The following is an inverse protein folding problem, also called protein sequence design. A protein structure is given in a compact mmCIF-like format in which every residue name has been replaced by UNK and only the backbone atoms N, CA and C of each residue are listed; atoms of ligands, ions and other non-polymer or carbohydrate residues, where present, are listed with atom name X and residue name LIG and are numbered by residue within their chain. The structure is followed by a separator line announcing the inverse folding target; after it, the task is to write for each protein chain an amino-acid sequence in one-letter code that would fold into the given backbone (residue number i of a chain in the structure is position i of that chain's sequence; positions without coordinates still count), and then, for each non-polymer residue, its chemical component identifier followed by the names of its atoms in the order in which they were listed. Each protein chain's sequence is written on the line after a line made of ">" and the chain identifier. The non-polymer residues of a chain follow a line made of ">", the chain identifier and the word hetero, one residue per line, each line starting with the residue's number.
data_IF_932765264952
#
_entry.id   IF_932765264952
#
_cell.length_a   1.000
_cell.length_b   1.000
_cell.length_c   1.000
_cell.angle_alpha   90.00
_cell.angle_beta   90.00
_cell.angle_gamma   90.00
#
_symmetry.space_group_name_H-M   'P 1'
#
loop_
_entity.id
_entity.type
_entity.pdbx_description
1 polymer ?
#
# COMPACT_ATOMS: atom_id res chain seq x y z
N UNK A 1 13.84 -5.93 -2.50
CA UNK A 1 12.37 -5.28 -1.91
C UNK A 1 12.08 -6.52 -0.38
N UNK A 2 11.48 -5.46 0.47
CA UNK A 2 11.40 -6.02 1.73
C UNK A 2 9.99 -5.88 1.85
N UNK A 3 9.65 -7.07 2.90
CA UNK A 3 7.53 -6.83 3.38
C UNK A 3 7.73 -7.10 4.67
N UNK A 4 6.93 -5.90 5.59
CA UNK A 4 6.72 -5.69 6.69
C UNK A 4 5.55 -6.49 6.95
N UNK A 5 5.50 -7.56 8.04
CA UNK A 5 4.23 -8.57 8.71
C UNK A 5 3.90 -8.05 9.98
N UNK A 6 2.39 -7.54 9.89
CA UNK A 6 1.72 -7.09 11.39
C UNK A 6 1.13 -8.05 11.82
N UNK A 7 1.23 -8.24 13.04
CA UNK A 7 0.24 -9.70 13.81
C UNK A 7 0.09 -9.03 14.70
N UNK A 8 -1.46 -9.48 14.94
CA UNK A 8 -2.41 -8.62 15.86
C UNK A 8 -3.03 -7.57 16.19
N UNK A 9 -2.62 -6.50 14.85
CA UNK A 9 -3.29 -5.25 14.97
C UNK A 9 -4.91 -5.36 14.04
N UNK A 10 -4.92 -6.11 13.25
CA UNK A 10 -6.05 -6.85 12.62
C UNK A 10 -6.54 -8.19 12.17
N UNK A 11 -7.93 -8.37 11.95
CA UNK A 11 -8.37 -9.81 12.11
C UNK A 11 -7.82 -11.33 11.56
N UNK A 12 -6.76 -10.47 10.03
CA UNK A 12 -6.07 -11.51 9.63
C UNK A 12 -4.66 -11.29 9.12
N UNK A 13 -3.56 -11.56 8.96
CA UNK A 13 -2.66 -10.90 8.76
C UNK A 13 -2.69 -10.08 7.70
N UNK A 14 -2.11 -8.42 8.01
CA UNK A 14 -1.57 -8.05 6.52
C UNK A 14 -0.32 -7.50 6.18
N UNK A 15 -0.30 -7.61 4.59
CA UNK A 15 0.60 -7.46 4.44
C UNK A 15 1.49 -5.62 3.89
N UNK A 16 2.14 -4.81 5.03
CA UNK A 16 1.64 -3.31 4.42
C UNK A 16 3.05 -3.55 3.98
N UNK A 17 3.57 -2.21 2.72
CA UNK A 17 3.90 -1.85 1.87
C UNK A 17 3.86 -0.15 2.01
N UNK A 18 4.80 0.79 2.96
CA UNK A 18 4.56 2.18 2.92
C UNK A 18 5.79 2.61 1.55
N UNK A 19 5.22 3.41 0.54
CA UNK A 19 5.93 4.25 -0.24
C UNK A 19 6.36 5.40 0.47
N UNK A 20 7.63 5.75 0.12
CA UNK A 20 8.62 7.12 0.49
C UNK A 20 9.31 6.73 1.66
N UNK A 21 8.74 5.88 2.51
CA UNK A 21 9.84 5.24 3.40
C UNK A 21 10.68 4.09 3.49
N UNK A 22 11.83 4.07 3.97
CA UNK A 22 12.80 2.89 4.43
C UNK A 22 12.45 2.01 5.28
N UNK A 23 13.06 0.92 5.56
CA UNK A 23 13.06 -0.15 6.43
C UNK A 23 12.66 0.50 7.65
N UNK A 24 13.38 1.84 7.81
CA UNK A 24 13.91 2.55 9.32
C UNK A 24 12.83 3.47 9.29
N UNK A 25 12.23 3.86 8.52
CA UNK A 25 10.87 4.74 8.90
C UNK A 25 11.06 6.14 8.20
N UNK A 26 12.63 6.19 7.54
CA UNK A 26 12.85 6.89 6.97
C UNK A 26 12.34 7.87 5.73
N UNK A 27 11.91 8.98 5.46
CA UNK A 27 11.73 9.21 4.31
C UNK A 27 12.49 9.00 3.32
N UNK A 28 12.26 8.80 1.83
CA UNK A 28 12.95 8.45 0.96
C UNK A 28 12.83 10.00 -0.08
N UNK A 29 14.01 10.28 -1.00
CA UNK A 29 14.46 11.49 -1.48
C UNK A 29 13.05 11.22 -3.03
N UNK A 30 12.71 9.79 -3.26
CA UNK A 30 12.00 9.81 -4.34
C UNK A 30 11.41 8.20 -4.33
N UNK A 31 9.87 8.19 -4.82
CA UNK A 31 9.14 7.00 -4.74
C UNK A 31 7.61 7.11 -5.61
N UNK A 32 7.29 6.11 -5.71
CA UNK A 32 6.11 6.27 -6.56
C UNK A 32 4.79 6.45 -5.44
N UNK A 33 4.04 7.51 -6.01
CA UNK A 33 2.79 7.49 -5.00
C UNK A 33 1.75 6.62 -5.38
N UNK A 34 1.54 6.48 -4.35
CA UNK A 34 0.63 4.98 -3.93
C UNK A 34 -0.81 5.10 -4.77
N UNK A 35 -1.10 6.72 -5.52
CA UNK A 35 -2.07 6.58 -6.17
C UNK A 35 -1.77 6.03 -7.89
N UNK A 36 -0.72 6.19 -8.17
CA UNK A 36 0.00 5.60 -9.56
C UNK A 36 0.16 4.21 -9.54
N UNK A 37 0.48 3.28 -8.04
CA UNK A 37 0.75 2.54 -7.70
C UNK A 37 -1.04 1.60 -8.04
N UNK A 38 -1.94 2.17 -7.69
CA UNK A 38 -3.14 1.92 -7.50
C UNK A 38 -3.57 1.42 -8.77
N UNK A 39 -3.93 3.07 -9.86
CA UNK A 39 -3.69 3.06 -11.23
C UNK A 39 -3.12 1.56 -12.27
N UNK A 40 -2.01 1.37 -11.50
CA UNK A 40 -1.28 0.16 -12.57
C UNK A 40 -1.43 -1.22 -11.94
N UNK A 41 -2.19 -1.51 -10.62
CA UNK A 41 -2.73 -2.33 -9.72
C UNK A 41 -4.29 -2.52 -10.67
N UNK A 42 -5.14 -1.81 -10.53
CA UNK A 42 -6.36 -1.66 -11.65
C UNK A 42 -6.08 -1.90 -12.98
N UNK A 43 -5.29 -1.22 -13.70
CA UNK A 43 -4.68 -1.71 -15.12
C UNK A 43 -4.52 -3.23 -15.19
N UNK A 44 -3.73 -4.01 -14.36
CA UNK A 44 -3.40 -5.05 -14.24
C UNK A 44 -4.75 -6.32 -14.20
N UNK A 45 -5.83 -5.66 -13.65
CA UNK A 45 -7.14 -6.15 -13.13
C UNK A 45 -7.23 -7.08 -12.09
N UNK A 46 -5.89 -6.19 -10.62
CA UNK A 46 -6.51 -6.64 -9.52
C UNK A 46 -7.18 -5.67 -8.61
N UNK A 47 -8.39 -6.30 -8.23
CA UNK A 47 -9.70 -5.82 -7.29
C UNK A 47 -8.88 -5.35 -6.13
N UNK A 48 -9.45 -4.23 -6.00
CA UNK A 48 -9.38 -2.77 -4.89
C UNK A 48 -10.77 -3.08 -3.83
N UNK A 49 -10.17 -3.51 -2.05
CA UNK A 49 -10.96 -3.32 -1.21
C UNK A 49 -11.43 -2.19 -0.89
N UNK A 50 -10.61 -1.13 -0.98
CA UNK A 50 -10.63 0.58 -0.82
C UNK A 50 -9.71 0.87 -1.48
N UNK A 51 -9.75 2.55 -1.98
CA UNK A 51 -9.03 2.99 -3.13
C UNK A 51 -8.75 4.27 -2.44
N UNK A 52 -7.16 4.79 -2.79
CA UNK A 52 -7.18 6.35 -2.29
C UNK A 52 -7.90 6.85 -3.28
N UNK A 53 -7.94 8.66 -2.87
CA UNK A 53 -8.63 9.66 -3.47
C UNK A 53 -7.38 9.98 -4.20
N UNK A 54 -8.02 9.87 -6.05
CA UNK A 54 -7.14 10.31 -6.98
C UNK A 54 -7.15 11.84 -6.90
N UNK A 55 -7.63 12.36 -6.47
CA UNK A 55 -7.65 13.64 -6.14
C UNK A 55 -7.01 14.51 -5.38
N UNK A 56 -6.89 13.48 -3.98
CA UNK A 56 -5.77 14.17 -2.97
C UNK A 56 -4.77 13.66 -3.17
N UNK A 57 -4.00 14.91 -2.50
CA UNK A 57 -2.66 14.44 -2.24
C UNK A 57 -1.99 14.80 -0.78
N UNK A 58 -0.53 14.31 -0.52
CA UNK A 58 -0.21 13.83 0.61
C UNK A 58 -0.81 12.22 1.21
N UNK A 59 -0.74 12.02 2.15
CA UNK A 59 -0.93 10.70 2.74
C UNK A 59 -2.34 10.15 2.28
N UNK A 60 -2.14 8.86 1.85
CA UNK A 60 -2.85 8.23 1.65
C UNK A 60 -2.77 6.92 1.61
N UNK A 61 -3.76 5.55 1.30
CA UNK A 61 -3.50 4.38 1.75
C UNK A 61 -4.79 3.39 0.67
N UNK A 62 -4.48 2.48 0.15
CA UNK A 62 -5.33 1.99 -0.46
C UNK A 62 -5.41 -0.17 0.17
N UNK A 63 -6.31 -0.93 0.35
CA UNK A 63 -6.03 -2.58 0.27
C UNK A 63 -6.74 -3.43 -0.85
N UNK A 64 -5.76 -4.37 -0.93
CA UNK A 64 -6.19 -5.17 -2.09
C UNK A 64 -6.10 -6.82 -1.64
N UNK A 65 -6.43 -7.57 -2.56
CA UNK A 65 -6.18 -9.20 -2.07
C UNK A 65 -5.41 -9.75 -2.72
N UNK A 66 -4.62 -10.24 -2.31
CA UNK A 66 -2.97 -11.09 -3.54
C UNK A 66 -4.14 -12.34 -3.89
N UNK A 67 -3.56 -13.01 -4.70
CA UNK A 67 -4.15 -14.50 -5.08
C UNK A 67 -4.34 -15.93 -4.13
N UNK A 68 -3.28 -15.80 -2.75
CA UNK A 68 -3.15 -16.36 -1.73
C UNK A 68 -4.35 -16.12 -0.69
N UNK A 69 -5.01 -14.59 -1.08
CA UNK A 69 -5.55 -14.56 0.19
C UNK A 69 -5.45 -13.88 0.70
N UNK A 70 -4.32 -13.09 0.71
CA UNK A 70 -3.52 -12.06 2.20
C UNK A 70 -3.94 -10.43 2.10
N UNK A 71 -4.42 -10.39 2.48
CA UNK A 71 -4.79 -8.58 2.22
C UNK A 71 -3.42 -7.67 2.66
N UNK A 72 -3.04 -7.23 1.55
CA UNK A 72 -2.31 -6.25 1.53
C UNK A 72 -2.38 -4.51 1.62
N UNK A 73 -1.90 -4.04 2.70
CA UNK A 73 -2.44 -2.72 2.49
C UNK A 73 -1.00 -1.52 1.73
N UNK A 74 -1.14 -0.75 1.13
CA UNK A 74 -0.12 -0.18 0.71
C UNK A 74 -0.84 1.38 1.23
N UNK A 75 0.09 2.08 2.26
CA UNK A 75 -0.14 3.23 3.35
C UNK A 75 1.03 3.98 2.99
N UNK A 76 0.44 5.42 1.95
CA UNK A 76 1.33 6.80 2.32
C UNK A 76 1.68 7.61 3.12
N UNK A 77 2.75 7.40 3.97
CA UNK A 77 2.48 8.48 5.25
C UNK A 77 2.93 10.54 4.40
N UNK A 78 3.70 10.53 3.35
CA UNK A 78 4.37 11.75 3.15
C UNK A 78 3.16 12.18 2.35
#
# INVERSE_FOLDING_TARGET
>A
HAIGLFQGMFDKYILTFNPGWSQDAQPLGEFTDVRELQRQLKASGVNMISEADESSTGPASFMIVDPDGNTILLDQHV
#
